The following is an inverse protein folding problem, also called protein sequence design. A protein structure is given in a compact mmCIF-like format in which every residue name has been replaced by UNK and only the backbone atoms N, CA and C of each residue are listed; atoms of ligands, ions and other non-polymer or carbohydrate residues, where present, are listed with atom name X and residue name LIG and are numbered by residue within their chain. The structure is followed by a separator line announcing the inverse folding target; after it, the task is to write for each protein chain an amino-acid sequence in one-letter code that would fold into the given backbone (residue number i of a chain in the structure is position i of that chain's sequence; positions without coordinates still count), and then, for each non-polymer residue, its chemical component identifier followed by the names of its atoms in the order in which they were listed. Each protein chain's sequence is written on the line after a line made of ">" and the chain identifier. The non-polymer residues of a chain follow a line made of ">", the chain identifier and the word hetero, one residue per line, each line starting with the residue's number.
data_IF_410807805446
#
_entry.id   IF_410807805446
#
_cell.length_a   1.000
_cell.length_b   1.000
_cell.length_c   1.000
_cell.angle_alpha   90.00
_cell.angle_beta   90.00
_cell.angle_gamma   90.00
#
_symmetry.space_group_name_H-M   'P 1'
#
loop_
_entity.id
_entity.type
_entity.pdbx_description
1 polymer ?
#
# COMPACT_ATOMS: atom_id res chain seq x y z
N UNK A 1 -34.76 25.43 -11.40
CA UNK A 1 -33.72 24.97 -10.39
C UNK A 1 -33.94 24.21 -9.78
N UNK A 2 -33.53 22.49 -9.97
CA UNK A 2 -34.43 21.53 -8.87
C UNK A 2 -33.70 21.44 -8.16
N UNK A 3 -33.90 21.46 -6.36
CA UNK A 3 -33.09 20.99 -4.74
C UNK A 3 -32.72 19.83 -5.18
N UNK A 4 -33.43 18.86 -6.19
CA UNK A 4 -32.51 17.95 -6.33
C UNK A 4 -31.59 17.64 -7.05
N UNK A 5 -30.98 18.70 -7.53
CA UNK A 5 -29.70 18.91 -8.70
C UNK A 5 -28.77 19.11 -7.62
N UNK A 6 -28.99 19.26 -6.68
CA UNK A 6 -28.09 20.34 -5.57
C UNK A 6 -27.94 19.53 -4.79
N UNK A 7 -28.32 18.19 -4.25
CA UNK A 7 -28.03 17.56 -3.45
C UNK A 7 -27.16 16.03 -3.99
N UNK A 8 -27.22 16.20 -5.54
CA UNK A 8 -26.05 15.59 -6.47
C UNK A 8 -24.90 16.34 -6.36
N UNK A 9 -24.64 17.66 -6.44
CA UNK A 9 -23.29 18.35 -6.13
C UNK A 9 -22.79 18.28 -4.80
N UNK A 10 -23.74 17.92 -3.63
CA UNK A 10 -22.87 17.96 -2.25
C UNK A 10 -22.23 16.45 -2.02
N UNK A 11 -22.28 15.42 -2.89
CA UNK A 11 -21.63 13.90 -2.70
C UNK A 11 -20.58 14.37 -3.35
N UNK A 12 -20.29 15.04 -4.05
CA UNK A 12 -19.19 15.48 -4.94
C UNK A 12 -18.01 16.33 -3.75
N UNK A 13 -18.65 16.16 -2.44
CA UNK A 13 -16.89 16.60 -1.26
C UNK A 13 -17.26 15.80 -0.84
N UNK A 14 -16.97 14.51 -1.65
CA UNK A 14 -15.97 13.11 -1.45
C UNK A 14 -14.44 14.18 -1.81
N UNK A 15 -14.07 14.18 -0.50
CA UNK A 15 -12.73 15.01 -0.17
C UNK A 15 -11.86 14.30 -1.14
N UNK A 16 -10.41 15.32 -1.25
CA UNK A 16 -9.67 14.91 -1.47
C UNK A 16 -9.06 13.91 0.05
N UNK A 17 -9.53 13.36 0.74
CA UNK A 17 -9.16 12.19 1.35
C UNK A 17 -8.52 11.14 0.39
N UNK A 18 -7.14 10.86 0.94
CA UNK A 18 -5.81 10.08 0.54
C UNK A 18 -5.58 9.81 -0.77
N UNK A 19 -5.24 10.98 -2.03
CA UNK A 19 -4.10 10.64 -2.51
C UNK A 19 -2.86 11.29 -2.47
N UNK A 20 -2.60 11.66 -1.54
CA UNK A 20 -1.37 11.92 -1.10
C UNK A 20 -0.19 11.71 0.40
N UNK A 21 -1.04 10.43 0.89
CA UNK A 21 0.00 10.06 1.82
C UNK A 21 0.68 8.91 2.00
N UNK A 22 0.28 8.15 0.74
CA UNK A 22 1.00 7.16 0.45
C UNK A 22 1.69 6.67 -0.81
N UNK A 23 1.73 7.87 -1.55
CA UNK A 23 1.85 7.47 -3.61
C UNK A 23 3.09 6.76 -3.70
N UNK A 24 3.79 7.14 -2.84
CA UNK A 24 5.50 6.45 -2.69
C UNK A 24 5.43 5.28 -1.97
N UNK A 25 4.73 4.96 -1.11
CA UNK A 25 4.72 3.85 0.03
C UNK A 25 4.24 2.91 -0.79
N UNK A 26 2.43 2.91 -1.34
CA UNK A 26 1.99 2.34 -1.90
C UNK A 26 2.52 1.74 -3.51
N UNK A 27 3.34 2.81 -3.97
CA UNK A 27 4.10 2.29 -5.09
C UNK A 27 4.96 1.02 -4.97
N UNK A 28 5.78 1.71 -3.80
CA UNK A 28 7.07 0.85 -3.26
C UNK A 28 6.43 -0.82 -2.91
N UNK A 29 5.14 -0.86 -2.30
CA UNK A 29 4.53 -2.12 -1.70
C UNK A 29 4.14 -2.71 -3.20
N UNK A 30 2.95 -1.80 -4.13
CA UNK A 30 2.44 -2.59 -5.03
C UNK A 30 3.41 -3.17 -6.05
N UNK A 31 4.77 -2.78 -6.49
CA UNK A 31 5.92 -3.35 -6.96
C UNK A 31 6.33 -4.12 -6.83
N UNK A 32 6.61 -4.64 -5.08
CA UNK A 32 7.56 -5.24 -4.66
C UNK A 32 6.46 -6.60 -5.08
N UNK A 33 5.30 -6.80 -4.29
CA UNK A 33 4.12 -7.85 -4.86
C UNK A 33 4.40 -8.65 -6.22
N UNK A 34 3.78 -7.69 -6.94
CA UNK A 34 4.55 -7.44 -8.48
C UNK A 34 5.79 -8.26 -9.21
N UNK A 35 6.54 -8.08 -8.40
CA UNK A 35 8.06 -9.00 -8.45
C UNK A 35 8.55 -9.57 -7.91
N UNK A 36 7.36 -10.22 -7.08
CA UNK A 36 7.77 -10.87 -5.62
C UNK A 36 8.97 -10.87 -5.33
N UNK A 37 9.38 -9.57 -4.59
CA UNK A 37 10.45 -9.21 -3.64
C UNK A 37 10.34 -9.75 -2.48
N UNK A 38 11.43 -10.51 -2.22
CA UNK A 38 11.24 -11.26 -0.47
C UNK A 38 12.85 -10.46 0.22
N UNK A 39 13.85 -9.88 -0.41
CA UNK A 39 14.96 -9.32 -0.07
C UNK A 39 14.77 -7.95 0.52
N UNK A 40 15.03 -7.42 1.81
CA UNK A 40 14.81 -5.78 1.85
C UNK A 40 16.01 -5.40 0.77
N UNK A 41 16.99 -5.55 0.36
CA UNK A 41 17.85 -5.16 -0.29
C UNK A 41 17.46 -5.04 -1.91
N UNK A 42 16.85 -5.52 -2.10
CA UNK A 42 15.64 -4.77 -3.68
C UNK A 42 14.77 -3.49 -2.92
N UNK A 43 14.34 -3.13 -2.18
CA UNK A 43 14.31 -2.10 -2.20
C UNK A 43 15.36 -0.83 -1.46
N UNK A 44 16.08 -0.79 -1.71
CA UNK A 44 16.95 0.02 -2.19
C UNK A 44 16.99 1.07 -3.29
N UNK A 45 15.71 2.06 -3.49
CA UNK A 45 16.14 2.85 -4.54
C UNK A 45 16.13 4.27 -3.98
N UNK A 46 16.58 5.31 -5.05
CA UNK A 46 16.69 6.55 -4.49
C UNK A 46 15.20 7.75 -3.68
N UNK A 47 14.05 6.05 -3.56
CA UNK A 47 12.77 6.89 -3.24
C UNK A 47 12.17 6.65 -1.68
N UNK A 48 12.95 7.37 -0.88
CA UNK A 48 12.62 7.01 0.54
C UNK A 48 11.50 6.40 0.62
N UNK A 49 10.27 7.14 0.38
CA UNK A 49 8.83 6.39 0.67
C UNK A 49 8.48 5.53 -0.52
N UNK A 50 9.30 5.00 -1.33
CA UNK A 50 8.89 3.40 -1.94
C UNK A 50 10.01 2.45 -1.50
N UNK A 51 11.14 3.18 -0.62
CA UNK A 51 11.49 2.05 0.17
C UNK A 51 10.68 0.92 0.86
N UNK A 52 10.19 2.60 1.53
CA UNK A 52 9.40 2.19 3.01
C UNK A 52 8.18 0.88 3.05
N UNK A 53 7.24 1.36 1.43
CA UNK A 53 6.44 0.09 1.37
C UNK A 53 7.08 -1.01 0.61
N UNK A 54 8.06 -1.18 0.25
CA UNK A 54 8.72 -2.43 -0.61
C UNK A 54 9.32 -3.47 0.93
N UNK A 55 9.97 -2.33 2.04
CA UNK A 55 10.01 -3.11 2.83
C UNK A 55 9.08 -3.60 3.91
N UNK A 56 8.01 -2.29 3.91
CA UNK A 56 6.48 -3.60 4.84
C UNK A 56 6.06 -4.51 4.07
N UNK A 57 5.87 -4.58 2.51
CA UNK A 57 5.64 -5.90 1.98
C UNK A 57 6.38 -7.18 2.10
N UNK A 58 8.16 -7.11 2.05
CA UNK A 58 9.06 -7.81 2.83
C UNK A 58 8.93 -8.66 3.61
N UNK A 59 8.64 -7.51 5.21
CA UNK A 59 8.25 -8.15 6.47
C UNK A 59 7.10 -8.81 6.52
N UNK A 60 5.84 -8.23 5.51
CA UNK A 60 4.57 -9.19 6.03
C UNK A 60 4.58 -10.60 5.29
N UNK A 61 5.35 -10.85 4.00
CA UNK A 61 5.74 -11.98 3.79
C UNK A 61 6.45 -12.96 4.52
N UNK A 62 7.53 -12.27 5.18
CA UNK A 62 8.30 -12.60 5.83
C UNK A 62 7.78 -13.74 7.29
N UNK A 63 6.85 -12.82 7.68
CA UNK A 63 6.22 -12.87 8.94
C UNK A 63 5.17 -14.28 8.39
N UNK A 64 4.25 -13.96 7.96
CA UNK A 64 3.65 -15.02 6.86
C UNK A 64 3.90 -16.47 6.18
N UNK A 65 5.10 -16.25 5.91
CA UNK A 65 5.98 -17.80 6.31
C UNK A 65 6.30 -18.20 6.96
N UNK A 66 6.30 -17.27 8.32
CA UNK A 66 7.50 -18.11 9.85
C UNK A 66 5.83 -18.58 10.00
N UNK A 67 4.56 -18.38 9.64
CA UNK A 67 3.37 -18.93 10.45
C UNK A 67 3.16 -20.25 10.47
N UNK A 68 3.82 -20.51 9.15
CA UNK A 68 3.26 -21.79 8.62
C UNK A 68 4.30 -23.22 9.14
N UNK A 69 5.46 -23.04 10.42
CA UNK A 69 6.29 -24.23 10.79
C UNK A 69 5.86 -24.60 12.64
N UNK A 70 4.82 -24.34 12.60
CA UNK A 70 4.37 -24.18 14.27
C UNK A 70 3.36 -25.86 14.21
N UNK A 71 3.44 -27.31 13.34
CA UNK A 71 2.85 -28.46 13.67
C UNK A 71 3.67 -29.26 13.64
N UNK A 72 4.94 -29.01 14.92
CA UNK A 72 5.24 -30.58 14.97
C UNK A 72 5.40 -30.96 17.01
N UNK A 73 4.37 -31.54 17.12
CA UNK A 73 4.28 -32.72 17.97
C UNK A 73 3.66 -32.06 19.15
#
# INVERSE_FOLDING_TARGET
>A
MDLRTIAFALMLSASPFTVLAGEGHDAGYAWAAENDIDDVAYCNTPSPSFNEGCEEYVEEIATSRSDADDDDE
#
